data_IF_227597489121
#
_entry.id   IF_227597489121
#
_cell.length_a   1.000
_cell.length_b   1.000
_cell.length_c   1.000
_cell.angle_alpha   90.00
_cell.angle_beta   90.00
_cell.angle_gamma   90.00
#
_symmetry.space_group_name_H-M   'P 1'
#
loop_
_entity.id
_entity.type
_entity.pdbx_description
1 polymer ?
#
# COMPACT_ATOMS: atom_id res chain seq x y z
N UNK A 1 23.78 -15.83 19.36
CA UNK A 1 22.35 -15.96 19.44
C UNK A 1 20.83 -15.12 19.68
N UNK A 2 20.44 -13.89 19.12
CA UNK A 2 19.91 -13.31 19.39
C UNK A 2 18.21 -14.01 18.76
N UNK A 3 17.10 -14.35 19.75
CA UNK A 3 16.02 -14.80 19.81
C UNK A 3 15.00 -13.66 19.48
N UNK A 4 14.67 -13.23 18.25
CA UNK A 4 13.35 -12.17 18.00
C UNK A 4 12.16 -13.01 18.86
N UNK A 5 11.43 -11.48 19.06
CA UNK A 5 10.15 -11.68 19.86
C UNK A 5 9.14 -11.06 18.79
N UNK A 6 7.83 -12.09 18.39
CA UNK A 6 7.68 -11.86 17.98
C UNK A 6 6.65 -10.65 18.26
N UNK A 7 6.02 -9.33 18.66
CA UNK A 7 4.80 -8.76 19.09
C UNK A 7 3.72 -8.70 17.90
N UNK A 8 2.61 -9.23 18.41
CA UNK A 8 1.26 -9.08 17.72
C UNK A 8 0.42 -7.98 18.05
N UNK A 9 0.41 -7.42 16.96
CA UNK A 9 -0.40 -6.23 17.76
C UNK A 9 -2.25 -6.60 17.28
N UNK A 10 -3.08 -6.49 18.23
CA UNK A 10 -4.29 -6.11 18.34
C UNK A 10 -5.04 -5.50 17.51
N UNK A 11 -6.15 -5.62 17.22
CA UNK A 11 -7.18 -4.43 16.37
C UNK A 11 -8.61 -4.31 17.02
N UNK A 12 -8.23 -3.21 17.12
CA UNK A 12 -10.03 -2.13 17.52
C UNK A 12 -9.78 -0.77 17.34
N UNK A 13 -10.84 -0.27 16.64
CA UNK A 13 -12.04 -0.31 17.09
C UNK A 13 -12.91 0.32 15.91
N UNK A 14 -14.42 -0.11 16.03
CA UNK A 14 -15.16 0.22 15.03
C UNK A 14 -16.17 1.52 15.36
N UNK A 15 -17.60 1.66 14.82
CA UNK A 15 -18.26 2.94 14.76
C UNK A 15 -18.13 4.72 14.14
N UNK A 16 -18.53 4.81 12.95
CA UNK A 16 -20.47 5.01 13.25
C UNK A 16 -21.06 5.38 11.83
N UNK A 17 -22.11 4.56 11.41
CA UNK A 17 -22.63 5.12 10.52
C UNK A 17 -23.42 6.32 10.82
N UNK A 18 -23.60 7.15 10.03
CA UNK A 18 -24.30 8.00 9.92
C UNK A 18 -25.30 8.27 8.47
N UNK A 19 -26.42 7.86 8.26
CA UNK A 19 -27.28 8.43 7.17
C UNK A 19 -27.38 9.75 7.01
N UNK A 20 -27.63 10.52 6.21
CA UNK A 20 -28.60 11.48 5.29
C UNK A 20 -28.74 11.71 3.72
N UNK A 21 -29.72 11.79 3.11
CA UNK A 21 -30.38 11.73 1.85
C UNK A 21 -29.99 13.26 0.89
N UNK A 22 -29.11 13.47 -0.09
CA UNK A 22 -30.10 13.71 -1.68
C UNK A 22 -29.88 14.96 -1.60
N UNK A 23 -29.55 15.58 -2.33
CA UNK A 23 -30.07 17.00 -3.53
C UNK A 23 -28.67 17.47 -4.09
N UNK A 24 -29.15 17.11 -5.48
CA UNK A 24 -28.34 18.06 -6.56
C UNK A 24 -26.96 18.94 -5.87
N UNK A 25 -26.17 19.26 -6.88
CA UNK A 25 -25.57 20.10 -7.52
C UNK A 25 -24.11 19.63 -7.44
N UNK A 26 -23.66 19.24 -8.47
CA UNK A 26 -22.18 17.89 -8.65
C UNK A 26 -20.94 18.66 -9.07
N UNK A 27 -20.67 19.74 -8.68
CA UNK A 27 -19.25 20.69 -9.27
C UNK A 27 -19.00 21.61 -8.13
N UNK A 28 -19.75 21.97 -7.37
CA UNK A 28 -18.96 23.78 -6.28
C UNK A 28 -18.66 22.69 -4.78
N UNK A 29 -19.46 21.69 -4.47
CA UNK A 29 -19.25 21.42 -3.30
C UNK A 29 -18.24 20.84 -2.88
N UNK A 30 -16.97 20.25 -3.69
CA UNK A 30 -15.83 19.49 -3.73
C UNK A 30 -15.05 20.39 -3.40
N UNK A 31 -15.05 21.22 -4.21
CA UNK A 31 -14.03 23.08 -4.26
C UNK A 31 -14.40 23.24 -2.82
N UNK A 32 -15.59 23.97 -2.41
CA UNK A 32 -15.62 24.56 -1.62
C UNK A 32 -15.57 23.76 0.10
N UNK A 33 -15.67 22.57 -0.55
CA UNK A 33 -15.26 21.64 0.87
C UNK A 33 -13.62 21.51 1.17
N UNK A 34 -12.66 21.77 -0.40
CA UNK A 34 -11.21 21.87 -0.28
C UNK A 34 -11.12 23.40 0.20
N UNK A 35 -11.78 24.48 0.08
CA UNK A 35 -11.49 25.68 0.67
C UNK A 35 -11.18 25.65 2.19
N UNK A 36 -12.66 25.20 2.81
CA UNK A 36 -13.32 24.89 3.85
C UNK A 36 -11.92 24.25 4.88
N UNK A 37 -11.77 23.25 4.04
CA UNK A 37 -10.17 22.29 4.86
C UNK A 37 -8.98 23.31 4.74
N UNK A 38 -9.11 24.15 3.62
CA UNK A 38 -7.29 24.82 3.96
C UNK A 38 -7.32 26.15 4.78
N UNK A 39 -8.41 26.61 5.09
CA UNK A 39 -8.51 27.99 6.02
C UNK A 39 -8.86 27.88 7.30
N UNK A 40 -9.04 26.41 7.72
CA UNK A 40 -8.81 26.13 9.09
C UNK A 40 -7.74 25.29 9.57
N UNK A 41 -6.33 25.32 8.51
CA UNK A 41 -4.87 25.02 9.22
C UNK A 41 -4.55 26.26 9.31
N UNK A 42 -4.72 27.74 10.17
CA UNK A 42 -3.63 28.19 10.52
C UNK A 42 -3.69 28.50 12.02
N UNK A 43 -2.11 27.72 12.17
CA UNK A 43 -1.34 27.62 13.69
C UNK A 43 -1.19 26.23 14.26
N UNK A 44 -0.32 25.66 13.80
CA UNK A 44 0.57 24.03 14.91
C UNK A 44 1.53 23.52 13.52
N UNK A 45 2.84 23.17 14.28
CA UNK A 45 3.79 22.89 14.12
C UNK A 45 3.84 21.54 13.18
N UNK A 46 4.10 21.60 11.69
CA UNK A 46 5.15 20.95 11.23
C UNK A 46 4.64 19.26 10.92
N UNK A 47 4.23 18.94 9.98
CA UNK A 47 4.40 17.43 9.68
C UNK A 47 3.51 16.36 9.48
N UNK A 48 2.41 16.77 8.52
CA UNK A 48 1.67 15.55 8.21
C UNK A 48 2.31 14.32 7.47
N UNK A 49 1.60 13.38 7.76
CA UNK A 49 2.90 12.38 6.75
C UNK A 49 2.76 11.77 5.42
N UNK A 50 3.63 12.41 4.69
CA UNK A 50 3.59 12.21 2.93
C UNK A 50 2.52 11.01 2.79
N UNK A 51 1.64 10.69 2.14
CA UNK A 51 0.82 9.85 1.71
C UNK A 51 0.90 9.64 0.21
N UNK A 52 0.94 8.50 0.11
CA UNK A 52 0.96 8.29 -1.73
C UNK A 52 -0.33 8.11 -1.53
N UNK A 53 -1.08 8.50 -2.39
CA UNK A 53 -2.64 8.14 -2.64
C UNK A 53 -2.64 7.10 -3.44
N UNK A 54 -3.06 5.71 -3.12
CA UNK A 54 -4.02 4.89 -3.76
C UNK A 54 -5.38 4.64 -4.41
N UNK A 55 -5.76 5.15 -5.54
CA UNK A 55 -7.07 4.51 -6.01
C UNK A 55 -7.64 3.06 -6.13
N UNK A 56 -9.05 2.42 -5.31
CA UNK A 56 -9.32 1.19 -5.62
C UNK A 56 -9.01 0.54 -6.54
N UNK A 57 -9.27 1.13 -7.89
CA UNK A 57 -8.91 0.58 -8.79
C UNK A 57 -7.49 0.19 -9.26
N UNK A 58 -6.84 0.99 -8.79
CA UNK A 58 -5.93 0.89 -9.38
C UNK A 58 -4.85 -0.30 -8.54
N UNK A 59 -5.52 -0.43 -7.11
CA UNK A 59 -4.97 -1.33 -5.99
C UNK A 59 -5.35 -2.96 -6.80
N UNK A 60 -6.96 -2.99 -7.22
CA UNK A 60 -7.69 -3.91 -7.29
C UNK A 60 -6.65 -4.77 -8.95
N UNK A 61 -6.64 -3.74 -9.52
CA UNK A 61 -5.82 -3.63 -11.23
C UNK A 61 -3.79 -4.25 -10.83
N UNK A 62 -3.91 -3.65 -9.91
CA UNK A 62 -2.00 -4.32 -9.29
C UNK A 62 -2.44 -5.74 -8.66
N UNK A 63 -3.20 -5.49 -7.96
CA UNK A 63 -3.72 -7.37 -7.44
C UNK A 63 -3.79 -8.24 -8.29
N UNK A 64 -4.51 -7.80 -9.46
CA UNK A 64 -5.08 -8.73 -10.63
C UNK A 64 -3.76 -9.34 -11.68
N UNK A 65 -3.20 -8.00 -11.41
CA UNK A 65 -1.81 -8.55 -12.27
C UNK A 65 -0.87 -9.08 -11.87
N UNK A 66 -0.64 -8.87 -10.39
CA UNK A 66 0.38 -10.00 -9.71
C UNK A 66 0.56 -10.84 -9.62
N UNK A 67 -0.84 -11.27 -9.62
CA UNK A 67 -1.73 -12.59 -9.41
C UNK A 67 -1.36 -13.62 -10.96
N UNK A 68 -1.59 -12.67 -12.02
CA UNK A 68 -1.87 -13.26 -13.39
C UNK A 68 -0.01 -13.14 -13.98
N UNK A 69 0.53 -12.52 -13.46
CA UNK A 69 2.11 -12.74 -14.12
C UNK A 69 3.42 -13.37 -13.16
N UNK A 70 2.90 -12.87 -11.67
CA UNK A 70 3.58 -13.32 -10.46
C UNK A 70 3.92 -14.75 -10.26
N UNK A 71 4.49 -15.19 -9.55
CA UNK A 71 4.70 -17.00 -9.39
C UNK A 71 4.40 -17.02 -7.92
N UNK A 72 3.41 -17.85 -7.36
CA UNK A 72 2.85 -18.58 -6.98
C UNK A 72 4.30 -18.61 -5.12
N UNK A 73 4.14 -17.96 -4.29
CA UNK A 73 5.07 -18.22 -3.04
C UNK A 73 4.45 -19.55 -2.04
N UNK A 74 5.43 -20.20 -2.09
CA UNK A 74 5.37 -21.82 -1.67
C UNK A 74 5.36 -21.54 -0.12
N UNK A 75 4.13 -21.68 0.83
CA UNK A 75 4.29 -20.98 2.78
C UNK A 75 3.81 -22.22 2.84
N UNK A 76 4.37 -23.02 3.30
CA UNK A 76 3.29 -24.42 4.62
C UNK A 76 2.49 -25.45 2.76
N UNK A 77 1.97 -25.88 3.33
CA UNK A 77 0.60 -26.72 2.66
C UNK A 77 -0.46 -25.73 1.60
N UNK A 78 -0.58 -24.64 2.29
CA UNK A 78 -1.37 -24.13 1.52
C UNK A 78 -0.36 -22.64 0.72
N UNK A 79 -0.40 -22.56 -0.50
CA UNK A 79 -0.03 -21.44 -1.49
C UNK A 79 -0.66 -20.85 -2.10
N UNK A 80 -1.00 -19.69 -1.48
CA UNK A 80 -2.27 -18.92 -1.31
C UNK A 80 -1.81 -16.97 -1.39
N UNK A 81 0.00 -17.02 -1.79
CA UNK A 81 0.65 -15.79 -1.83
C UNK A 81 1.01 -15.88 -3.76
N UNK A 82 1.14 -14.68 -4.19
CA UNK A 82 2.09 -14.03 -5.33
C UNK A 82 2.88 -13.97 -5.11
N UNK A 83 3.90 -13.67 -5.60
CA UNK A 83 5.46 -12.35 -6.00
C UNK A 83 5.33 -12.33 -7.52
N UNK A 84 5.29 -10.77 -7.76
CA UNK A 84 5.60 -10.04 -9.14
C UNK A 84 7.01 -9.56 -8.59
N UNK A 85 8.14 -9.18 -9.00
CA UNK A 85 8.96 -8.79 -9.45
C UNK A 85 9.18 -7.85 -10.42
N UNK A 86 9.71 -6.35 -10.34
CA UNK A 86 9.91 -5.62 -11.52
C UNK A 86 11.68 -4.79 -10.80
N UNK A 87 11.86 -4.16 -11.87
CA UNK A 87 13.11 -3.09 -11.62
C UNK A 87 12.70 -1.44 -12.11
N UNK A 88 12.54 -0.74 -11.57
CA UNK A 88 12.65 0.73 -12.00
C UNK A 88 13.65 1.13 -12.74
N UNK A 89 13.24 2.52 -13.83
CA UNK A 89 14.53 2.97 -14.31
C UNK A 89 15.65 3.21 -13.76
N UNK A 90 15.61 3.98 -12.06
CA UNK A 90 17.29 3.63 -11.62
C UNK A 90 17.56 1.91 -10.98
N UNK A 91 17.03 0.99 -11.20
CA UNK A 91 17.40 -0.16 -11.49
C UNK A 91 17.50 -0.69 -9.75
N UNK A 92 16.19 0.37 -9.11
CA UNK A 92 15.37 -0.84 -7.58
C UNK A 92 15.35 -1.68 -8.38
N UNK A 93 14.90 -2.84 -7.15
CA UNK A 93 14.56 -4.34 -7.22
C UNK A 93 13.01 -3.97 -6.41
N UNK A 94 11.75 -4.36 -6.76
CA UNK A 94 11.03 -4.44 -5.57
C UNK A 94 10.16 -5.27 -6.63
N UNK A 95 9.74 -6.60 -5.08
CA UNK A 95 8.92 -7.55 -4.91
C UNK A 95 8.06 -7.29 -4.41
N UNK A 96 6.89 -7.10 -4.71
CA UNK A 96 5.79 -7.38 -4.86
C UNK A 96 4.87 -8.08 -3.99
N UNK A 97 4.00 -8.79 -3.32
CA UNK A 97 3.41 -9.64 -2.38
C UNK A 97 2.17 -9.39 -2.24
N UNK A 98 1.65 -10.32 -3.14
CA UNK A 98 -0.64 -10.36 -2.19
C UNK A 98 -0.28 -11.59 -1.76
N UNK A 99 -1.33 -10.80 -0.50
CA UNK A 99 -1.14 -11.49 0.78
C UNK A 99 -2.89 -12.38 0.87
N UNK A 100 -3.26 -13.16 1.02
CA UNK A 100 -4.53 -13.64 1.09
C UNK A 100 -4.43 -14.36 2.01
N UNK A 101 -5.24 -13.74 2.75
CA UNK A 101 -5.65 -14.41 4.70
C UNK A 101 -7.51 -14.05 4.26
N UNK A 102 -7.50 -15.04 5.00
CA UNK A 102 -9.36 -15.30 5.77
C UNK A 102 -9.54 -14.23 6.61
N UNK A 103 -10.86 -14.93 7.41
CA UNK A 103 -11.12 -13.50 8.50
C UNK A 103 -10.93 -14.08 9.49
N UNK A 104 -9.74 -15.00 9.87
CA UNK A 104 -9.21 -15.37 11.13
C UNK A 104 -6.95 -15.21 10.76
N UNK A 105 -7.29 -14.24 9.42
CA UNK A 105 -5.95 -13.83 9.03
C UNK A 105 -4.98 -15.59 8.94
N UNK A 106 -5.28 -16.62 8.51
CA UNK A 106 -4.85 -17.67 7.94
C UNK A 106 -4.59 -17.36 6.54
N UNK A 107 -3.65 -18.43 5.94
CA UNK A 107 -3.59 -18.16 4.36
C UNK A 107 -4.69 -19.07 4.17
N UNK A 108 -5.22 -18.57 2.61
CA UNK A 108 -6.39 -19.07 2.25
C UNK A 108 -6.69 -18.43 0.56
N UNK A 109 -6.90 -19.48 -0.10
CA UNK A 109 -7.04 -19.54 -1.90
C UNK A 109 -8.85 -18.66 -1.41
N UNK A 110 -9.59 -19.03 -1.42
CA UNK A 110 -10.39 -17.48 -0.79
C UNK A 110 -10.23 -16.61 -0.14
N UNK A 111 -9.10 -16.05 0.20
CA UNK A 111 -9.41 -14.93 1.33
C UNK A 111 -9.21 -13.73 0.18
N UNK A 112 -9.40 -12.60 0.93
CA UNK A 112 -9.38 -10.98 -0.30
C UNK A 112 -7.82 -10.66 0.53
N UNK A 113 -7.48 -9.99 -1.06
CA UNK A 113 -5.97 -9.36 -0.90
C UNK A 113 -6.86 -7.91 -0.52
N UNK A 114 -6.53 -7.58 1.02
CA UNK A 114 -6.63 -6.42 1.33
C UNK A 114 -5.29 -5.76 1.52
N UNK A 115 -4.08 -6.26 0.86
CA UNK A 115 -2.59 -5.36 1.19
C UNK A 115 -1.65 -5.86 -0.18
N UNK A 116 -0.90 -5.31 -0.27
CA UNK A 116 0.17 -5.69 -1.23
C UNK A 116 1.42 -5.95 -0.10
N UNK A 117 2.45 -6.33 0.03
CA UNK A 117 3.68 -5.90 0.86
C UNK A 117 4.79 -5.98 -0.44
N UNK A 118 5.72 -5.01 0.02
CA UNK A 118 6.14 -4.36 -0.92
C UNK A 118 8.21 -4.73 -0.34
N UNK A 119 9.18 -5.26 -1.35
CA UNK A 119 10.09 -5.48 -0.41
C UNK A 119 10.94 -4.63 -1.73
N UNK A 120 11.66 -3.76 -1.24
CA UNK A 120 12.50 -3.18 -2.18
C UNK A 120 13.98 -2.85 -2.09
N UNK A 121 14.95 -2.80 -2.94
CA UNK A 121 16.27 -2.82 -2.49
C UNK A 121 16.95 -2.02 -3.25
N UNK A 122 17.60 -0.63 -3.21
CA UNK A 122 18.22 0.26 -4.12
C UNK A 122 19.23 -0.75 -4.61
N UNK A 123 19.86 -0.06 -5.84
CA UNK A 123 20.73 -0.20 -7.46
C UNK A 123 20.02 -2.10 -7.12
N UNK A 124 19.12 -2.89 -6.54
CA UNK A 124 18.41 -4.28 -7.00
C UNK A 124 19.73 -5.06 -5.97
N UNK A 125 20.44 -4.69 -4.99
CA UNK A 125 21.13 -5.16 -4.10
C UNK A 125 20.27 -5.64 -2.79
N UNK A 126 20.36 -7.28 -2.86
CA UNK A 126 19.57 -7.56 -1.56
C UNK A 126 19.95 -7.74 -0.45
N UNK A 127 20.31 -7.00 0.30
CA UNK A 127 20.54 -6.99 1.77
C UNK A 127 20.45 -5.95 2.57
N UNK A 128 20.29 -5.62 3.89
CA UNK A 128 19.90 -5.03 4.81
C UNK A 128 19.91 -3.51 4.87
N UNK A 129 21.14 -3.10 4.05
CA UNK A 129 21.50 -1.69 3.68
C UNK A 129 21.01 -1.06 2.82
N UNK A 130 20.58 -1.66 2.08
CA UNK A 130 19.53 -1.40 0.67
C UNK A 130 18.13 -1.50 0.67
N UNK A 131 17.88 -2.47 2.30
CA UNK A 131 16.20 -2.51 2.12
C UNK A 131 15.54 -1.25 2.50
N UNK A 132 14.55 -0.93 1.77
CA UNK A 132 13.11 -0.33 2.14
C UNK A 132 11.86 -0.66 2.09
N UNK A 133 11.06 -0.96 2.63
CA UNK A 133 9.51 -1.64 2.91
C UNK A 133 8.85 -0.89 3.40
N UNK A 134 7.61 -1.38 2.54
CA UNK A 134 6.22 -0.63 2.65
C UNK A 134 5.02 -1.21 1.97
N UNK A 135 4.19 -0.90 2.42
CA UNK A 135 2.56 -1.53 2.30
C UNK A 135 1.85 -0.61 1.01
N UNK A 136 0.98 -1.55 0.11
CA UNK A 136 0.08 -0.96 -0.63
C UNK A 136 -0.72 -1.18 -0.27
N UNK A 137 -2.16 -0.47 -0.13
CA UNK A 137 -3.95 -0.85 0.21
C UNK A 137 -4.71 -0.21 -0.92
N UNK A 138 -5.94 -0.02 -0.60
CA UNK A 138 -7.08 0.27 -1.09
C UNK A 138 -7.30 1.78 -0.94
N UNK A 139 -6.12 2.74 -0.61
CA UNK A 139 -6.18 3.92 -0.19
C UNK A 139 -4.58 4.40 -0.44
N UNK A 140 -3.86 4.07 -0.04
CA UNK A 140 -2.24 4.77 0.27
C UNK A 140 -1.85 3.12 0.35
N UNK A 141 -0.48 4.15 -0.16
CA UNK A 141 1.12 3.51 0.63
C UNK A 141 1.74 3.66 1.70
N UNK A 142 2.20 3.07 2.36
CA UNK A 142 2.54 3.23 3.73
C UNK A 142 3.34 2.44 3.86
N UNK A 143 4.76 3.03 4.76
CA UNK A 143 5.43 2.25 5.21
C UNK A 143 5.35 0.54 6.36
N UNK A 144 6.44 -0.24 6.46
CA UNK A 144 5.92 -1.66 7.82
C UNK A 144 5.92 -0.69 8.70
N UNK A 145 5.14 0.13 9.26
CA UNK A 145 5.15 0.26 10.91
C UNK A 145 5.07 2.07 10.98
N UNK A 146 6.13 2.60 10.36
CA UNK A 146 6.22 3.59 10.69
C UNK A 146 6.06 4.83 9.35
N UNK A 147 6.45 6.29 9.70
CA UNK A 147 6.23 7.05 8.44
C UNK A 147 7.28 6.31 7.05
N UNK A 148 7.08 6.31 6.28
CA UNK A 148 7.77 6.50 4.82
C UNK A 148 9.13 7.62 5.45
N UNK A 149 10.42 7.23 5.14
CA UNK A 149 11.57 8.19 5.16
C UNK A 149 11.18 9.30 3.95
N UNK A 150 11.46 10.24 4.29
CA UNK A 150 11.09 11.39 2.96
C UNK A 150 12.25 11.51 1.97
N UNK A 151 13.39 10.47 1.79
CA UNK A 151 14.07 10.65 0.92
C UNK A 151 13.77 9.50 0.28
N UNK A 152 12.64 8.37 0.61
CA UNK A 152 11.92 7.39 0.29
C UNK A 152 10.47 7.74 -0.84
N UNK A 153 10.15 8.83 -0.16
CA UNK A 153 8.82 9.05 -0.76
C UNK A 153 8.71 9.38 -2.39
N UNK A 154 9.44 10.10 -2.93
CA UNK A 154 9.93 10.36 -4.32
C UNK A 154 10.16 9.03 -5.19
N UNK A 155 10.98 7.89 -4.57
CA UNK A 155 11.49 6.51 -5.14
C UNK A 155 10.43 6.02 -4.99
N UNK A 156 9.54 5.53 -3.93
CA UNK A 156 8.39 4.95 -4.19
C UNK A 156 7.04 5.82 -5.49
N UNK A 157 6.80 6.82 -5.02
CA UNK A 157 5.78 7.02 -5.78
C UNK A 157 6.28 6.69 -7.61
N UNK A 158 7.67 7.72 -7.39
CA UNK A 158 7.63 7.28 -9.62
C UNK A 158 7.97 5.68 -9.28
N UNK A 159 8.53 4.89 -8.76
CA UNK A 159 8.22 3.37 -8.95
C UNK A 159 7.00 2.61 -8.75
N UNK A 160 5.68 3.40 -8.36
CA UNK A 160 4.61 3.10 -8.52
C UNK A 160 4.24 3.41 -9.52
N UNK A 161 4.25 4.46 -9.91
CA UNK A 161 3.77 4.96 -11.63
C UNK A 161 4.11 4.53 -12.61
N UNK A 162 5.21 3.70 -12.32
CA UNK A 162 6.53 3.10 -13.33
C UNK A 162 5.65 1.59 -13.40
N UNK A 163 5.08 1.14 -12.12
CA UNK A 163 4.50 -0.05 -12.05
C UNK A 163 3.08 -0.10 -12.83
N UNK A 164 2.35 1.00 -12.48
CA UNK A 164 0.96 1.02 -13.18
C UNK A 164 0.88 1.29 -15.02
N UNK A 165 1.98 1.91 -14.93
CA UNK A 165 2.53 1.69 -16.57
C UNK A 165 1.98 0.25 -17.18
N UNK A 166 2.56 -0.29 -16.17
CA UNK A 166 3.11 -1.80 -16.81
C UNK A 166 1.38 -2.58 -16.62
N UNK A 167 0.91 -2.54 -15.41
CA UNK A 167 -0.40 -3.19 -14.95
C UNK A 167 -1.62 -2.66 -16.03
N UNK A 168 -1.59 -1.37 -16.80
CA UNK A 168 -2.54 -0.66 -17.35
C UNK A 168 -2.28 -0.83 -18.72
N UNK A 169 -1.19 -1.77 -19.68
CA UNK A 169 -0.77 -1.98 -20.79
C UNK A 169 -1.82 -3.32 -21.07
#
# INVERSE_FOLDING_TARGET
MKKYLFVFFPIFASFFFLSCSNQGGGENIVEQKYEELMNDMVEGPEDLPIQIIVSEIDFKKSVDFIEKKGFVVPQGEECSDYQYTFFDKAGNRYALMTIRRDDDGKASLNGVVNQISVWAYRDGIKDQEHFFGFCINKNEINSFGERIPDEDVEIIEEAWREFLKEVWK
#
